data_IF_998932516379
#
_entry.id   IF_998932516379
#
_cell.length_a   1.000
_cell.length_b   1.000
_cell.length_c   1.000
_cell.angle_alpha   90.00
_cell.angle_beta   90.00
_cell.angle_gamma   90.00
#
_symmetry.space_group_name_H-M   'P 1'
#
loop_
_entity.id
_entity.type
_entity.pdbx_description
1 polymer ?
#
# COMPACT_ATOMS: atom_id res chain seq x y z
N UNK A 1 10.96 50.27 0.60
CA UNK A 1 11.14 49.24 1.75
C UNK A 1 12.26 48.10 1.02
N UNK A 2 13.59 48.25 1.94
CA UNK A 2 14.37 47.27 1.78
C UNK A 2 14.19 46.55 2.90
N UNK A 3 14.08 45.51 2.58
CA UNK A 3 14.33 44.11 3.58
C UNK A 3 15.69 43.78 3.54
N UNK A 4 16.41 44.23 4.78
CA UNK A 4 18.15 43.64 5.24
C UNK A 4 17.62 42.31 5.44
N UNK A 5 18.43 41.13 5.56
CA UNK A 5 18.48 39.90 5.75
C UNK A 5 20.03 39.62 6.39
N UNK A 6 19.47 40.28 7.71
CA UNK A 6 20.91 40.08 8.93
C UNK A 6 20.86 38.70 8.89
N UNK A 7 21.60 37.32 9.39
CA UNK A 7 21.52 36.08 9.55
C UNK A 7 22.09 36.41 11.14
N UNK A 8 21.24 36.13 12.26
CA UNK A 8 22.18 36.17 13.61
C UNK A 8 21.89 34.36 13.58
N UNK A 9 22.90 34.18 14.23
CA UNK A 9 24.28 32.78 14.97
C UNK A 9 23.69 33.10 15.93
N UNK A 10 22.87 31.64 16.58
CA UNK A 10 22.70 31.50 17.43
C UNK A 10 23.76 30.61 18.15
N UNK A 11 24.48 30.73 19.23
CA UNK A 11 25.74 30.18 19.89
C UNK A 11 25.29 29.24 21.01
N UNK A 12 25.22 28.03 20.98
CA UNK A 12 24.81 26.89 21.64
C UNK A 12 26.09 26.63 22.34
N UNK A 13 25.99 27.09 23.78
CA UNK A 13 27.01 27.15 24.74
C UNK A 13 26.49 25.40 25.37
N UNK A 14 28.10 24.81 25.35
CA UNK A 14 27.70 23.09 25.96
C UNK A 14 27.55 23.52 27.44
N UNK A 15 27.11 22.68 28.06
CA UNK A 15 26.93 22.14 29.79
C UNK A 15 27.08 21.13 29.94
N UNK A 16 28.35 20.62 30.38
CA UNK A 16 28.93 19.83 30.81
C UNK A 16 27.99 19.11 32.23
N UNK A 17 27.34 18.19 32.21
CA UNK A 17 26.89 17.46 33.56
C UNK A 17 27.96 16.08 33.42
N UNK A 18 28.45 16.55 34.68
CA UNK A 18 29.05 15.22 35.23
C UNK A 18 28.72 14.18 35.75
N UNK A 19 28.13 12.87 35.44
CA UNK A 19 27.43 11.86 36.18
C UNK A 19 28.28 11.08 36.79
N UNK A 20 28.66 11.19 38.50
CA UNK A 20 29.20 10.05 39.01
C UNK A 20 28.71 9.18 39.38
N UNK A 21 29.34 7.74 39.20
CA UNK A 21 28.55 6.76 39.49
C UNK A 21 29.47 6.31 40.39
N UNK A 22 28.54 5.77 41.50
CA UNK A 22 29.06 4.85 42.87
C UNK A 22 29.79 3.79 42.62
N UNK A 23 31.10 3.70 43.23
CA UNK A 23 31.47 1.83 42.71
C UNK A 23 30.96 1.20 44.07
N UNK A 24 30.92 -0.16 43.69
CA UNK A 24 30.15 -1.18 44.56
C UNK A 24 31.64 -1.80 44.83
N UNK A 25 32.45 -2.17 45.55
CA UNK A 25 33.30 -2.84 46.07
C UNK A 25 32.85 -4.25 46.29
N UNK A 26 33.38 -5.52 45.17
CA UNK A 26 32.90 -6.83 45.96
C UNK A 26 34.66 -7.52 46.22
N UNK A 27 34.87 -7.89 47.58
CA UNK A 27 35.91 -8.17 48.05
C UNK A 27 36.06 -9.95 48.22
N UNK A 28 37.06 -10.12 46.93
CA UNK A 28 37.43 -11.46 46.91
C UNK A 28 38.28 -12.28 48.15
N UNK A 29 37.51 -13.03 48.86
CA UNK A 29 38.16 -13.90 49.62
C UNK A 29 38.78 -15.49 49.29
N UNK A 30 40.23 -15.19 48.55
CA UNK A 30 40.62 -16.42 48.45
C UNK A 30 40.49 -17.39 49.99
N UNK A 31 40.11 -18.95 50.19
CA UNK A 31 40.64 -19.93 51.02
C UNK A 31 40.36 -21.22 49.47
N UNK A 32 41.57 -21.51 49.46
CA UNK A 32 41.39 -23.13 48.88
C UNK A 32 42.32 -24.02 50.13
N UNK A 33 41.88 -25.43 50.05
CA UNK A 33 42.81 -26.43 51.14
C UNK A 33 42.53 -27.66 49.68
N UNK A 34 43.42 -28.13 49.69
CA UNK A 34 43.96 -29.13 48.98
C UNK A 34 43.96 -30.51 49.28
N UNK A 35 43.23 -31.33 48.85
CA UNK A 35 43.09 -33.39 49.65
C UNK A 35 43.70 -33.70 47.98
N UNK A 36 43.86 -35.20 48.49
CA UNK A 36 44.60 -36.08 47.34
C UNK A 36 43.98 -37.15 46.63
N UNK A 37 44.29 -37.45 45.56
CA UNK A 37 43.75 -38.05 44.52
C UNK A 37 43.23 -39.53 44.92
N UNK A 38 41.84 -39.99 44.38
CA UNK A 38 41.48 -41.03 44.55
C UNK A 38 40.53 -41.57 43.50
N UNK A 39 41.21 -43.20 43.27
CA UNK A 39 40.42 -43.86 42.24
C UNK A 39 39.32 -43.98 41.53
N UNK A 40 39.08 -43.85 39.82
CA UNK A 40 38.12 -44.49 39.52
C UNK A 40 37.01 -45.29 40.22
N UNK A 41 35.92 -44.28 39.98
CA UNK A 41 34.27 -45.10 40.33
C UNK A 41 33.76 -44.82 38.71
N UNK A 42 33.73 -45.42 37.88
CA UNK A 42 32.14 -46.18 36.94
C UNK A 42 31.56 -44.62 36.47
N UNK A 43 31.48 -43.68 34.97
CA UNK A 43 30.60 -42.89 34.68
C UNK A 43 29.30 -43.83 34.55
N UNK A 44 28.01 -43.49 35.43
CA UNK A 44 26.57 -43.62 35.19
C UNK A 44 26.46 -42.26 34.33
N UNK A 45 25.69 -42.45 33.39
CA UNK A 45 24.70 -41.40 32.79
C UNK A 45 23.94 -40.43 33.92
N UNK A 46 24.20 -38.79 33.76
CA UNK A 46 23.21 -38.27 34.06
C UNK A 46 23.71 -36.62 33.00
N UNK A 47 22.67 -37.46 32.22
CA UNK A 47 22.53 -36.13 30.77
C UNK A 47 21.60 -34.70 31.84
N UNK A 48 22.22 -34.12 31.70
CA UNK A 48 21.96 -32.52 32.26
C UNK A 48 21.29 -32.07 30.99
N UNK A 49 19.94 -31.98 31.30
CA UNK A 49 19.43 -31.16 30.56
C UNK A 49 19.45 -29.70 30.41
N UNK A 50 20.48 -29.42 29.83
CA UNK A 50 20.72 -27.91 29.55
C UNK A 50 18.91 -27.40 29.06
N UNK A 51 18.27 -27.42 30.04
CA UNK A 51 17.21 -26.22 29.45
C UNK A 51 17.66 -25.33 28.70
N UNK A 52 18.13 -24.90 27.34
CA UNK A 52 17.80 -23.95 26.59
C UNK A 52 16.61 -23.59 26.76
N UNK A 53 16.87 -22.15 27.56
CA UNK A 53 15.67 -20.97 27.10
C UNK A 53 15.41 -20.93 25.94
N UNK A 54 14.47 -21.46 25.50
CA UNK A 54 14.17 -20.81 24.37
C UNK A 54 13.54 -19.44 24.29
N UNK A 55 14.53 -18.53 23.99
CA UNK A 55 14.56 -16.89 23.76
C UNK A 55 13.54 -16.87 23.06
N UNK A 56 12.24 -16.81 23.00
CA UNK A 56 11.22 -15.95 22.48
C UNK A 56 11.62 -15.60 21.25
N UNK A 57 11.37 -15.76 19.88
CA UNK A 57 11.89 -15.79 18.60
C UNK A 57 10.71 -14.88 17.91
N UNK A 58 11.21 -13.16 18.39
CA UNK A 58 10.64 -12.18 18.20
C UNK A 58 11.29 -11.61 16.95
N UNK A 59 10.52 -11.68 15.51
CA UNK A 59 11.01 -11.85 13.92
C UNK A 59 11.18 -10.20 13.91
N UNK A 60 10.60 -9.24 14.73
CA UNK A 60 10.96 -7.94 15.12
C UNK A 60 11.90 -7.15 15.21
N UNK A 61 12.71 -7.81 16.15
CA UNK A 61 14.13 -7.59 16.08
C UNK A 61 15.14 -7.18 15.19
N UNK A 62 14.80 -7.77 13.94
CA UNK A 62 15.90 -7.31 12.61
C UNK A 62 15.19 -6.44 11.76
N UNK A 63 15.40 -5.43 11.39
CA UNK A 63 14.81 -4.38 10.46
C UNK A 63 14.85 -5.27 8.82
N UNK A 64 13.88 -5.18 8.30
CA UNK A 64 14.07 -6.21 6.97
C UNK A 64 13.41 -7.62 7.28
N UNK A 65 13.25 -8.64 8.19
CA UNK A 65 12.88 -9.68 7.77
C UNK A 65 11.32 -9.54 7.66
N UNK A 66 10.95 -10.21 6.26
CA UNK A 66 9.46 -10.23 5.71
C UNK A 66 9.07 -11.46 6.19
N UNK A 67 8.11 -11.38 7.14
CA UNK A 67 7.60 -12.12 8.10
C UNK A 67 5.91 -12.49 7.47
N UNK A 68 5.36 -13.93 7.18
CA UNK A 68 3.96 -13.79 6.92
C UNK A 68 2.84 -13.01 8.05
N UNK A 69 3.84 -13.07 9.38
CA UNK A 69 3.21 -12.64 10.44
C UNK A 69 2.69 -11.19 10.09
N UNK A 70 2.01 -10.24 11.30
CA UNK A 70 1.82 -9.16 11.73
C UNK A 70 2.78 -8.06 11.15
N UNK A 71 2.80 -7.01 11.01
CA UNK A 71 3.78 -6.28 10.22
C UNK A 71 4.35 -5.61 11.69
N UNK A 72 5.82 -5.47 11.52
CA UNK A 72 6.61 -5.07 13.06
C UNK A 72 6.52 -3.91 12.71
N UNK A 73 6.63 -2.89 13.70
CA UNK A 73 5.97 -1.34 13.97
C UNK A 73 4.94 -0.93 13.46
N UNK A 74 3.74 -1.81 13.55
CA UNK A 74 2.35 -1.79 13.23
C UNK A 74 1.93 -0.26 13.66
N UNK A 75 1.99 0.23 14.75
CA UNK A 75 1.77 0.99 15.70
C UNK A 75 2.35 2.51 15.23
N UNK A 76 3.55 2.61 14.89
CA UNK A 76 4.54 3.45 14.63
C UNK A 76 3.78 3.92 12.59
N UNK A 77 3.53 3.06 12.25
CA UNK A 77 3.53 2.88 10.71
C UNK A 77 2.13 3.45 10.79
N UNK A 78 1.24 3.17 11.34
CA UNK A 78 -0.85 4.07 11.21
C UNK A 78 -0.56 5.39 12.06
N UNK A 79 -0.02 5.17 13.09
CA UNK A 79 0.10 7.10 13.82
C UNK A 79 0.91 7.40 12.65
N UNK A 80 2.23 7.45 11.47
CA UNK A 80 2.44 8.31 11.14
C UNK A 80 1.88 8.28 9.65
N UNK A 81 1.38 7.27 9.34
CA UNK A 81 0.36 7.37 8.06
C UNK A 81 -0.77 7.88 8.38
N UNK A 82 -1.36 8.07 9.61
CA UNK A 82 -2.64 9.27 9.91
C UNK A 82 -2.12 10.50 10.22
N UNK A 83 -1.14 10.96 10.57
CA UNK A 83 -0.37 12.17 10.62
C UNK A 83 0.13 13.07 8.63
N UNK A 84 1.02 11.31 8.25
CA UNK A 84 0.56 12.12 6.91
C UNK A 84 -0.65 12.21 6.41
N UNK A 85 -1.94 11.36 6.50
CA UNK A 85 -2.96 11.90 5.57
C UNK A 85 -3.48 13.23 6.29
N UNK A 86 -3.35 13.18 7.11
CA UNK A 86 -4.11 14.56 7.77
C UNK A 86 -3.80 15.54 7.06
N UNK A 87 -2.13 15.87 7.28
CA UNK A 87 -1.36 17.13 7.14
C UNK A 87 -1.48 17.24 5.18
N UNK A 88 -0.98 15.84 4.65
CA UNK A 88 -0.82 16.49 3.63
C UNK A 88 -1.75 16.25 2.02
N UNK A 89 -2.51 14.51 2.66
CA UNK A 89 -3.32 13.79 1.99
C UNK A 89 -4.23 14.14 1.78
N UNK A 90 -5.18 15.00 2.64
CA UNK A 90 -7.16 15.00 3.06
C UNK A 90 -7.64 15.44 2.32
N UNK A 91 -6.70 16.96 2.07
CA UNK A 91 -6.96 18.01 1.30
C UNK A 91 -7.72 17.14 -0.67
N UNK A 92 -7.16 16.32 -1.14
CA UNK A 92 -7.45 15.66 -2.11
C UNK A 92 -8.81 14.81 -2.22
N UNK A 93 -9.08 14.45 -0.83
CA UNK A 93 -9.93 13.50 -0.54
C UNK A 93 -11.46 14.41 0.03
N UNK A 94 -10.95 15.21 1.04
CA UNK A 94 -11.81 16.40 1.62
C UNK A 94 -11.27 17.68 1.29
N UNK A 95 -11.79 17.95 0.22
CA UNK A 95 -11.18 19.29 -0.34
C UNK A 95 -11.67 20.66 0.65
N UNK A 96 -13.04 20.24 1.11
CA UNK A 96 -13.09 21.25 2.09
C UNK A 96 -12.78 21.33 3.83
N UNK A 97 -12.12 20.70 3.86
CA UNK A 97 -11.32 20.04 5.01
C UNK A 97 -12.55 19.18 5.47
N UNK A 98 -11.61 18.70 6.72
CA UNK A 98 -12.07 17.67 8.37
C UNK A 98 -11.49 18.09 9.01
N UNK A 99 -12.19 17.81 10.25
CA UNK A 99 -11.99 17.74 12.00
C UNK A 99 -10.56 16.96 12.15
N UNK A 100 -9.52 17.33 12.54
CA UNK A 100 -8.48 16.51 12.50
C UNK A 100 -8.98 15.23 13.74
N UNK A 101 -8.37 14.40 13.93
CA UNK A 101 -8.46 13.03 14.56
C UNK A 101 -7.04 12.53 14.91
N UNK A 102 -7.51 11.84 16.19
CA UNK A 102 -6.76 11.54 17.23
C UNK A 102 -6.17 10.18 16.49
N UNK A 103 -5.22 10.65 15.84
CA UNK A 103 -4.03 9.41 15.71
C UNK A 103 -3.97 7.69 16.25
N UNK A 104 -4.08 8.52 17.98
CA UNK A 104 -3.77 7.55 18.99
C UNK A 104 -5.01 6.93 19.55
N UNK A 105 -5.87 7.57 19.12
CA UNK A 105 -7.46 6.96 19.70
C UNK A 105 -7.61 5.89 18.43
N UNK A 106 -7.18 6.14 17.25
CA UNK A 106 -7.43 5.77 15.81
C UNK A 106 -6.76 4.36 15.91
N UNK A 107 -5.62 4.49 16.50
CA UNK A 107 -4.64 2.97 16.72
C UNK A 107 -5.72 2.29 17.75
N UNK A 108 -5.71 2.83 18.82
CA UNK A 108 -6.10 1.69 19.76
C UNK A 108 -7.40 1.34 19.64
N UNK A 109 -8.62 1.68 18.97
CA UNK A 109 -9.44 1.16 18.17
C UNK A 109 -9.37 0.04 17.24
N UNK A 110 -8.06 0.22 16.26
CA UNK A 110 -7.83 -0.76 15.69
C UNK A 110 -7.22 -2.38 16.29
N UNK A 111 -6.38 -1.58 17.08
CA UNK A 111 -5.47 -2.67 18.23
C UNK A 111 -6.94 -3.45 18.81
N UNK A 112 -7.53 -2.82 19.74
CA UNK A 112 -8.28 -3.36 20.66
C UNK A 112 -9.37 -4.24 19.39
N UNK A 113 -9.96 -3.80 17.91
CA UNK A 113 -10.74 -4.97 16.97
C UNK A 113 -9.68 -6.49 16.81
N UNK A 114 -8.52 -6.26 16.83
CA UNK A 114 -8.03 -7.34 16.65
C UNK A 114 -6.85 -8.09 17.62
N UNK A 115 -6.53 -7.14 18.89
CA UNK A 115 -5.48 -8.07 19.88
C UNK A 115 -6.15 -8.81 20.42
N UNK A 116 -5.02 -9.76 20.74
CA UNK A 116 -5.65 -11.07 21.70
C UNK A 116 -6.92 -12.26 21.59
N UNK A 117 -7.03 -11.51 19.73
CA UNK A 117 -8.24 -12.09 19.74
C UNK A 117 -7.89 -13.09 18.47
N UNK A 118 -8.52 -14.23 18.20
CA UNK A 118 -8.22 -15.28 17.28
C UNK A 118 -8.62 -14.41 15.48
N UNK A 119 -7.50 -14.95 14.77
CA UNK A 119 -7.48 -14.53 13.36
C UNK A 119 -9.07 -14.61 12.87
N UNK A 120 -9.53 -15.67 12.74
CA UNK A 120 -10.67 -16.23 12.46
C UNK A 120 -11.89 -16.36 13.13
N UNK A 121 -13.39 -15.83 12.99
CA UNK A 121 -14.45 -15.88 13.42
C UNK A 121 -14.51 -14.59 13.82
N UNK A 122 -14.22 -13.29 12.52
CA UNK A 122 -13.86 -11.94 12.06
C UNK A 122 -15.28 -11.46 11.94
N UNK A 123 -15.67 -10.47 11.87
CA UNK A 123 -17.09 -9.87 11.50
C UNK A 123 -17.00 -8.51 11.02
N UNK A 124 -17.71 -7.84 9.95
CA UNK A 124 -17.59 -6.30 9.64
C UNK A 124 -17.41 -5.43 10.93
N UNK A 125 -18.12 -5.69 11.75
CA UNK A 125 -18.90 -4.79 12.94
C UNK A 125 -17.41 -5.05 13.91
N UNK A 126 -16.49 -6.04 13.69
CA UNK A 126 -15.53 -5.75 14.64
C UNK A 126 -14.66 -4.88 14.79
N UNK A 127 -14.74 -3.83 13.24
CA UNK A 127 -14.28 -2.83 13.36
C UNK A 127 -14.66 -1.75 13.33
N UNK A 128 -16.02 -1.45 13.20
CA UNK A 128 -17.06 -0.06 13.34
C UNK A 128 -16.75 0.58 14.53
N UNK A 129 -16.23 0.75 15.26
CA UNK A 129 -15.48 1.71 15.97
C UNK A 129 -14.06 2.41 15.56
N UNK A 130 -13.60 1.89 14.85
CA UNK A 130 -12.19 2.35 13.79
C UNK A 130 -12.76 3.18 12.63
N UNK A 131 -13.81 2.50 12.06
CA UNK A 131 -13.81 3.38 10.98
C UNK A 131 -15.67 4.64 11.07
N UNK A 132 -16.04 4.29 12.48
CA UNK A 132 -16.67 5.50 12.82
C UNK A 132 -15.75 6.91 13.14
N UNK A 133 -14.50 6.32 13.50
CA UNK A 133 -13.19 7.36 14.29
C UNK A 133 -12.91 8.03 13.24
N UNK A 134 -12.46 7.24 12.26
CA UNK A 134 -11.83 7.30 10.76
C UNK A 134 -12.51 8.56 9.51
N UNK A 135 -13.72 8.13 9.21
CA UNK A 135 -14.56 8.23 8.11
C UNK A 135 -15.96 8.81 8.49
N UNK A 136 -16.46 8.87 10.27
CA UNK A 136 -17.88 9.37 10.59
C UNK A 136 -18.21 10.60 10.07
N UNK A 137 -16.98 11.73 9.95
CA UNK A 137 -17.08 12.88 9.24
C UNK A 137 -17.40 12.82 7.27
N UNK A 138 -17.20 11.98 7.33
CA UNK A 138 -16.66 11.88 5.58
C UNK A 138 -18.38 11.72 4.82
N UNK A 139 -18.57 12.40 4.49
CA UNK A 139 -20.30 12.27 3.27
C UNK A 139 -20.14 12.06 2.47
N UNK A 140 -19.41 12.65 1.49
CA UNK A 140 -19.02 12.29 -0.21
C UNK A 140 -18.03 11.88 -0.23
N UNK A 141 -17.45 11.26 -1.44
CA UNK A 141 -16.80 11.06 -2.03
C UNK A 141 -17.18 11.42 -3.67
N UNK A 142 -16.57 12.50 -4.61
CA UNK A 142 -16.74 12.53 -5.42
C UNK A 142 -15.27 11.83 -6.09
N UNK A 143 -15.45 11.66 -7.60
CA UNK A 143 -14.49 11.01 -8.74
C UNK A 143 -14.08 9.47 -7.78
N UNK A 144 -15.14 8.51 -7.41
CA UNK A 144 -14.34 7.29 -6.61
C UNK A 144 -14.19 6.64 -7.59
N UNK A 145 -12.69 5.80 -7.60
CA UNK A 145 -12.43 4.95 -8.08
C UNK A 145 -11.72 3.50 -7.56
N UNK A 146 -13.17 2.35 -8.22
CA UNK A 146 -13.08 0.95 -7.57
C UNK A 146 -12.23 0.42 -8.57
N UNK A 147 -11.44 -0.89 -8.60
CA UNK A 147 -10.50 -1.34 -8.78
C UNK A 147 -10.73 -3.06 -9.18
N UNK A 148 -9.96 -4.03 -9.58
CA UNK A 148 -9.82 -5.42 -9.32
C UNK A 148 -8.85 -6.12 -10.56
N UNK A 149 -8.39 -6.07 -9.70
CA UNK A 149 -6.41 -6.46 -9.82
C UNK A 149 -6.07 -6.04 -10.86
N UNK A 150 -6.38 -4.80 -10.45
CA UNK A 150 -4.97 -3.82 -11.25
C UNK A 150 -4.75 -3.00 -10.54
N UNK A 151 -4.41 -3.12 -8.90
CA UNK A 151 -3.91 -1.58 -8.16
C UNK A 151 -2.94 -0.90 -8.28
N UNK A 152 -1.70 -1.71 -8.97
CA UNK A 152 -0.84 -0.52 -9.00
C UNK A 152 -1.16 0.15 -10.40
N UNK A 153 -1.91 0.21 -11.54
CA UNK A 153 -2.09 1.12 -12.43
C UNK A 153 -3.28 2.01 -11.55
N UNK A 154 -4.22 1.35 -10.93
CA UNK A 154 -5.70 2.36 -10.38
C UNK A 154 -5.00 3.55 -9.60
N UNK A 155 -3.78 3.21 -8.57
CA UNK A 155 -3.17 4.13 -7.82
C UNK A 155 -2.51 4.58 -8.22
N UNK A 156 -1.58 4.54 -9.23
CA UNK A 156 -1.07 5.34 -10.62
C UNK A 156 -1.58 6.47 -11.26
N UNK A 157 -3.14 5.85 -12.09
CA UNK A 157 -3.94 6.75 -12.34
C UNK A 157 -4.27 7.73 -11.65
N UNK A 158 -5.12 7.38 -9.88
CA UNK A 158 -5.88 8.28 -8.84
C UNK A 158 -4.81 9.36 -8.77
N UNK A 159 -3.15 8.92 -8.75
CA UNK A 159 -2.48 9.89 -7.76
C UNK A 159 -3.02 10.43 -6.75
N UNK A 160 -2.74 9.23 -6.01
CA UNK A 160 -2.94 9.78 -4.42
C UNK A 160 -4.11 10.48 -4.13
N UNK A 161 -5.43 10.58 -4.94
CA UNK A 161 -6.34 11.11 -4.90
C UNK A 161 -6.49 12.41 -5.81
N UNK A 162 -5.51 12.86 -6.11
CA UNK A 162 -5.79 13.59 -7.22
C UNK A 162 -6.59 13.92 -8.34
N UNK A 163 -6.20 12.83 -8.73
CA UNK A 163 -7.30 12.56 -10.09
C UNK A 163 -8.50 11.82 -10.17
N UNK A 164 -8.23 10.57 -9.21
CA UNK A 164 -9.31 9.80 -8.37
C UNK A 164 -9.16 9.20 -6.95
N UNK A 165 -10.15 9.59 -6.14
CA UNK A 165 -9.69 8.67 -5.19
C UNK A 165 -10.33 7.10 -5.22
N UNK A 166 -9.24 6.71 -4.47
CA UNK A 166 -9.21 4.90 -4.10
C UNK A 166 -10.01 4.66 -3.27
N UNK A 167 -10.33 3.78 -2.69
CA UNK A 167 -10.49 3.07 -1.51
C UNK A 167 -9.55 3.44 -0.11
N UNK A 168 -8.14 3.17 -0.69
CA UNK A 168 -6.41 3.25 -0.01
C UNK A 168 -6.21 5.07 0.21
N UNK A 169 -6.97 5.47 -0.56
CA UNK A 169 -6.67 6.93 -0.32
C UNK A 169 -7.48 7.29 0.95
N UNK A 170 -8.52 7.04 1.27
CA UNK A 170 -9.47 7.14 2.65
C UNK A 170 -8.42 7.17 3.49
N UNK A 171 -8.73 8.02 4.45
CA UNK A 171 -7.42 7.73 6.34
C UNK A 171 -8.28 6.37 6.84
N UNK A 172 -9.02 5.71 6.79
CA UNK A 172 -9.33 4.43 7.25
C UNK A 172 -8.51 3.10 6.67
N UNK A 173 -8.15 3.25 5.31
CA UNK A 173 -7.55 2.30 4.18
C UNK A 173 -6.11 2.79 4.21
N UNK A 174 -5.95 4.35 4.27
CA UNK A 174 -4.48 5.08 3.87
C UNK A 174 -3.52 4.33 5.53
N UNK A 175 -4.17 3.87 6.92
CA UNK A 175 -3.41 3.71 7.34
C UNK A 175 -2.31 2.17 7.28
N UNK A 176 -3.45 1.34 7.14
CA UNK A 176 -3.41 0.19 7.14
C UNK A 176 -2.75 -0.60 5.70
N UNK A 177 -3.00 0.13 4.71
CA UNK A 177 -2.69 0.00 3.21
C UNK A 177 -1.53 -0.97 2.91
N UNK A 178 -1.38 -2.14 2.35
CA UNK A 178 0.29 -3.03 2.63
C UNK A 178 0.69 -3.61 3.75
N UNK A 179 -0.38 -3.27 4.98
CA UNK A 179 0.15 -3.93 6.18
C UNK A 179 -0.71 -5.43 6.13
N UNK A 180 -0.20 -6.13 7.10
CA UNK A 180 -0.88 -7.88 7.53
C UNK A 180 -0.87 -7.42 8.95
N UNK A 181 -1.72 -8.11 9.71
CA UNK A 181 -2.29 -8.31 10.99
C UNK A 181 -3.19 -9.60 10.76
N UNK A 182 -2.92 -9.91 12.39
CA UNK A 182 -3.76 -10.94 13.03
C UNK A 182 -3.04 -11.25 14.60
N UNK A 183 -4.69 -11.00 15.12
CA UNK A 183 -3.80 -11.64 16.72
C UNK A 183 -4.03 -13.18 16.91
N UNK A 184 -3.42 -12.43 18.18
CA UNK A 184 -3.28 -14.26 19.32
C UNK A 184 -3.47 -14.42 20.04
N UNK A 185 -4.30 -15.36 20.72
CA UNK A 185 -4.83 -15.68 21.88
C UNK A 185 -3.84 -15.97 22.66
N UNK A 186 -3.76 -15.86 24.16
CA UNK A 186 -3.06 -16.16 24.91
C UNK A 186 -1.85 -16.04 24.93
N UNK A 187 -1.15 -15.06 23.88
CA UNK A 187 0.15 -14.76 23.83
C UNK A 187 0.46 -13.13 24.36
N UNK A 188 1.66 -12.87 24.72
CA UNK A 188 1.89 -11.77 26.00
C UNK A 188 1.47 -10.62 25.06
N UNK A 189 1.76 -10.38 23.62
CA UNK A 189 1.88 -9.09 22.77
C UNK A 189 0.95 -9.09 22.01
N UNK A 190 0.13 -10.38 21.99
CA UNK A 190 -1.24 -10.36 21.92
C UNK A 190 -1.27 -9.60 19.87
N UNK A 191 -0.49 -9.91 19.13
CA UNK A 191 -0.55 -9.94 18.01
C UNK A 191 0.60 -11.50 17.55
N UNK A 192 0.06 -11.86 16.42
CA UNK A 192 0.69 -13.14 15.90
C UNK A 192 2.17 -12.15 14.87
N UNK A 193 3.15 -11.74 15.41
CA UNK A 193 4.16 -11.63 14.25
C UNK A 193 4.97 -13.03 13.35
N UNK A 194 4.83 -14.15 13.81
CA UNK A 194 5.37 -14.57 12.92
C UNK A 194 4.52 -15.46 12.20
N UNK A 195 3.24 -15.40 11.40
CA UNK A 195 2.70 -16.14 11.22
C UNK A 195 1.20 -15.93 11.02
N UNK A 196 0.22 -15.20 10.20
CA UNK A 196 -1.04 -15.10 10.23
C UNK A 196 -1.63 -15.92 9.31
N UNK A 197 -2.88 -16.75 9.65
CA UNK A 197 -3.29 -17.23 8.39
C UNK A 197 -3.61 -17.03 7.77
N UNK A 198 -3.99 -17.44 6.24
CA UNK A 198 -4.24 -16.85 4.90
C UNK A 198 -5.80 -17.15 4.91
N UNK A 199 -6.53 -17.51 5.31
CA UNK A 199 -7.79 -17.73 4.94
C UNK A 199 -8.60 -18.09 6.34
N UNK A 200 -9.84 -18.37 6.65
CA UNK A 200 -10.66 -18.47 7.33
C UNK A 200 -11.88 -19.20 6.49
N UNK A 201 -12.58 -20.01 7.21
CA UNK A 201 -14.24 -20.72 6.73
C UNK A 201 -14.94 -19.24 6.73
N UNK A 202 -15.98 -19.33 5.68
CA UNK A 202 -17.18 -18.57 5.94
C UNK A 202 -16.60 -17.14 5.57
N UNK A 203 -15.60 -16.70 5.15
CA UNK A 203 -15.23 -15.06 5.14
C UNK A 203 -15.20 -14.50 6.54
N UNK A 204 -14.93 -15.50 7.83
CA UNK A 204 -14.76 -14.81 8.90
C UNK A 204 -13.66 -14.66 8.95
N UNK A 205 -12.70 -13.86 8.41
CA UNK A 205 -10.93 -13.77 8.87
C UNK A 205 -10.60 -11.95 8.82
N UNK A 206 -9.60 -11.82 9.74
CA UNK A 206 -9.55 -10.40 10.03
C UNK A 206 -9.49 -9.40 8.92
N UNK A 207 -8.86 -9.67 7.67
CA UNK A 207 -8.52 -8.72 6.88
C UNK A 207 -9.72 -8.59 5.85
N UNK A 208 -10.57 -9.73 5.82
CA UNK A 208 -11.26 -10.20 4.99
C UNK A 208 -12.43 -8.95 5.45
N UNK A 209 -13.05 -8.68 6.97
CA UNK A 209 -13.91 -8.36 7.78
C UNK A 209 -13.52 -6.94 7.73
N UNK A 210 -12.02 -6.22 7.77
CA UNK A 210 -12.12 -5.03 7.27
C UNK A 210 -12.01 -4.18 6.21
N UNK A 211 -11.58 -5.46 4.99
CA UNK A 211 -11.42 -4.65 3.51
C UNK A 211 -12.95 -4.97 3.34
N UNK A 212 -14.03 -5.86 3.86
CA UNK A 212 -15.33 -5.53 3.37
C UNK A 212 -16.22 -4.71 3.75
N UNK A 213 -15.85 -4.21 5.39
CA UNK A 213 -16.43 -2.55 5.49
C UNK A 213 -16.39 -1.55 5.30
N UNK A 214 -14.68 -1.51 4.74
CA UNK A 214 -14.03 -0.66 4.10
C UNK A 214 -14.31 -0.22 3.08
N UNK A 215 -14.73 -1.04 1.92
CA UNK A 215 -14.75 -1.34 0.33
C UNK A 215 -16.86 -1.21 0.62
N UNK A 216 -17.34 -1.37 0.81
CA UNK A 216 -19.07 -0.89 1.83
C UNK A 216 -19.11 0.69 2.05
N UNK A 217 -17.64 1.10 2.81
CA UNK A 217 -18.41 2.46 3.70
C UNK A 217 -18.19 3.28 2.67
N UNK A 218 -16.64 2.80 1.64
CA UNK A 218 -16.73 3.32 0.65
C UNK A 218 -17.58 3.67 -0.50
N UNK A 219 -18.03 2.63 -0.96
CA UNK A 219 -19.46 2.67 -1.81
C UNK A 219 -20.46 3.58 -1.51
N UNK A 220 -20.61 3.43 -0.04
CA UNK A 220 -21.59 4.07 0.51
C UNK A 220 -21.53 5.83 0.66
N UNK A 221 -20.01 6.39 0.37
CA UNK A 221 -19.60 7.47 0.23
C UNK A 221 -19.84 8.09 -1.43
N UNK A 222 -19.64 7.45 -1.99
CA UNK A 222 -19.29 7.52 -3.25
C UNK A 222 -20.84 8.11 -4.02
N UNK A 223 -20.07 9.45 -4.93
CA UNK A 223 -21.01 10.14 -5.34
C UNK A 223 -21.01 10.58 -6.84
N UNK A 224 -21.69 10.92 -8.11
CA UNK A 224 -21.52 11.63 -9.26
C UNK A 224 -21.29 10.79 -9.80
N UNK A 225 -20.37 10.54 -11.00
CA UNK A 225 -19.49 9.71 -12.04
C UNK A 225 -18.49 8.88 -11.10
N UNK A 226 -18.44 7.37 -11.03
CA UNK A 226 -17.23 6.42 -10.17
C UNK A 226 -16.92 5.67 -11.80
N UNK A 227 -15.75 5.23 -11.15
CA UNK A 227 -14.96 4.49 -12.51
C UNK A 227 -14.90 2.89 -11.65
N UNK A 228 -14.28 2.41 -12.80
CA UNK A 228 -13.73 1.33 -12.07
C UNK A 228 -12.81 0.34 -13.13
N UNK A 229 -11.60 0.35 -12.86
CA UNK A 229 -10.59 -0.39 -13.50
C UNK A 229 -10.54 -1.56 -13.35
N UNK A 230 -10.69 -2.54 -14.55
CA UNK A 230 -10.44 -3.92 -14.47
C UNK A 230 -9.48 -4.29 -15.47
N UNK A 231 -9.75 -5.59 -15.37
CA UNK A 231 -8.15 -6.11 -15.63
C UNK A 231 -8.78 -7.24 -17.10
N UNK A 232 -8.89 -6.80 -18.45
CA UNK A 232 -8.98 -8.08 -19.24
C UNK A 232 -8.21 -9.01 -19.72
N UNK A 233 -7.34 -8.88 -19.29
CA UNK A 233 -6.07 -9.96 -19.57
C UNK A 233 -5.89 -10.47 -18.18
N UNK A 234 -6.66 -11.20 -16.97
CA UNK A 234 -6.26 -11.77 -15.76
C UNK A 234 -5.69 -13.02 -16.85
N UNK A 235 -4.67 -13.75 -15.78
CA UNK A 235 -4.05 -14.94 -16.37
C UNK A 235 -5.02 -16.14 -15.99
N UNK A 236 -5.04 -17.23 -16.47
CA UNK A 236 -5.45 -18.52 -16.25
C UNK A 236 -7.22 -18.40 -16.80
N UNK A 237 -7.42 -17.11 -17.60
CA UNK A 237 -8.42 -16.96 -18.40
C UNK A 237 -9.84 -16.53 -17.04
N UNK A 238 -9.35 -15.97 -15.84
CA UNK A 238 -10.20 -15.52 -14.93
C UNK A 238 -11.12 -14.43 -15.93
N UNK A 239 -12.12 -14.31 -15.53
CA UNK A 239 -12.92 -13.12 -15.95
C UNK A 239 -12.76 -11.54 -15.40
N UNK A 240 -12.68 -10.55 -16.26
CA UNK A 240 -12.52 -9.10 -15.82
C UNK A 240 -13.45 -9.09 -14.30
N UNK A 241 -15.01 -9.32 -14.69
CA UNK A 241 -15.56 -9.11 -13.45
C UNK A 241 -15.90 -10.24 -12.72
N UNK A 242 -15.42 -10.30 -11.41
CA UNK A 242 -15.10 -12.07 -10.46
C UNK A 242 -16.34 -11.77 -9.35
N UNK A 243 -16.40 -13.07 -9.27
CA UNK A 243 -17.97 -13.07 -8.21
C UNK A 243 -17.21 -13.09 -6.90
N UNK A 244 -15.62 -13.32 -6.50
CA UNK A 244 -15.28 -13.32 -5.43
C UNK A 244 -14.18 -11.70 -4.84
N UNK A 245 -14.51 -10.75 -6.44
CA UNK A 245 -14.21 -9.86 -5.58
C UNK A 245 -15.04 -9.21 -4.86
N UNK A 246 -14.15 -7.87 -4.38
CA UNK A 246 -15.02 -6.87 -2.80
C UNK A 246 -16.08 -6.15 -4.36
N UNK A 247 -15.47 -5.64 -5.62
CA UNK A 247 -15.85 -4.76 -5.50
C UNK A 247 -17.67 -5.50 -6.64
N UNK A 248 -17.63 -6.73 -7.10
CA UNK A 248 -18.90 -7.48 -6.84
C UNK A 248 -19.75 -7.91 -5.42
N UNK A 249 -18.89 -7.97 -4.45
CA UNK A 249 -19.48 -8.50 -2.82
C UNK A 249 -19.88 -7.59 -2.06
N UNK A 250 -19.03 -5.97 -2.27
CA UNK A 250 -19.19 -4.72 -1.15
C UNK A 250 -19.53 -3.79 -1.48
N UNK A 251 -19.16 -3.50 -3.10
CA UNK A 251 -19.12 -2.17 -3.50
C UNK A 251 -20.60 -1.96 -4.42
N UNK A 252 -20.19 -2.53 -5.82
CA UNK A 252 -21.33 -2.00 -6.97
C UNK A 252 -22.96 -2.76 -5.51
N UNK A 253 -22.76 -3.62 -4.72
CA UNK A 253 -24.31 -3.28 -4.46
C UNK A 253 -25.21 -2.04 -3.22
N UNK A 254 -23.88 -1.77 -2.74
CA UNK A 254 -23.71 -0.30 -1.74
C UNK A 254 -23.94 1.02 -2.37
N UNK A 255 -23.43 1.03 -3.89
CA UNK A 255 -23.72 2.15 -4.79
C UNK A 255 -25.01 3.06 -4.27
N UNK A 256 -24.87 4.23 -3.75
CA UNK A 256 -26.29 5.13 -4.01
C UNK A 256 -26.88 5.48 -5.07
N UNK A 257 -28.46 5.00 -4.78
CA UNK A 257 -29.05 5.23 -6.29
C UNK A 257 -29.63 7.01 -6.04
N UNK A 258 -30.07 7.16 -4.42
CA UNK A 258 -30.83 8.01 -4.30
C UNK A 258 -30.10 9.07 -3.73
N UNK A 259 -31.05 9.96 -3.33
CA UNK A 259 -30.53 11.34 -2.19
C UNK A 259 -29.28 12.27 -3.18
N UNK A 260 -29.12 13.24 -2.00
CA UNK A 260 -28.46 14.35 -2.52
C UNK A 260 -26.94 13.70 -2.93
N UNK A 261 -26.08 12.68 -2.24
CA UNK A 261 -24.93 12.31 -2.68
C UNK A 261 -25.44 10.78 -3.40
N UNK A 262 -25.76 10.75 -4.68
CA UNK A 262 -26.10 9.45 -5.36
C UNK A 262 -25.31 9.13 -6.45
N UNK A 263 -25.07 8.29 -6.60
CA UNK A 263 -24.21 7.93 -7.90
C UNK A 263 -24.83 7.93 -9.31
N UNK A 264 -24.27 8.86 -10.16
CA UNK A 264 -25.13 9.20 -11.47
C UNK A 264 -24.92 7.83 -12.82
N UNK A 265 -22.99 7.70 -12.91
CA UNK A 265 -22.72 6.63 -13.77
C UNK A 265 -21.67 6.13 -13.52
N UNK A 266 -21.68 4.64 -13.51
CA UNK A 266 -20.60 4.21 -13.52
C UNK A 266 -20.07 3.50 -15.25
N UNK A 267 -18.38 4.42 -14.92
CA UNK A 267 -17.58 4.12 -16.58
C UNK A 267 -16.92 2.90 -15.60
N UNK A 268 -16.56 1.81 -16.66
CA UNK A 268 -16.04 0.85 -16.79
C UNK A 268 -14.89 1.21 -17.59
N UNK A 269 -13.47 0.89 -17.25
CA UNK A 269 -12.01 1.15 -17.84
C UNK A 269 -11.40 -0.57 -17.75
N UNK A 270 -11.49 -1.37 -18.84
CA UNK A 270 -11.28 -2.60 -18.87
C UNK A 270 -9.75 -2.25 -19.76
N UNK A 271 -8.69 -3.21 -18.80
CA UNK A 271 -7.43 -2.71 -19.38
C UNK A 271 -6.92 -4.33 -20.06
N UNK A 272 -6.13 -4.19 -21.16
CA UNK A 272 -5.30 -5.13 -21.69
C UNK A 272 -4.18 -4.76 -21.95
N UNK A 273 -3.42 -5.99 -20.67
CA UNK A 273 -1.92 -5.91 -20.71
C UNK A 273 -1.12 -6.23 -21.74
N UNK A 274 -0.13 -5.19 -22.30
CA UNK A 274 0.48 -5.36 -23.39
C UNK A 274 1.21 -6.42 -23.62
N UNK A 275 1.30 -7.56 -24.70
CA UNK A 275 1.95 -8.69 -24.93
C UNK A 275 1.16 -9.73 -24.49
N UNK A 276 0.12 -9.44 -23.53
CA UNK A 276 -0.39 -10.35 -23.27
C UNK A 276 -2.05 -10.97 -23.79
N UNK A 277 -2.76 -12.09 -23.33
CA UNK A 277 -4.06 -13.01 -23.77
C UNK A 277 -4.93 -11.66 -23.35
N UNK A 278 -6.19 -11.70 -24.76
CA UNK A 278 -7.26 -10.94 -24.24
C UNK A 278 -7.86 -12.03 -24.02
N UNK A 279 -8.59 -11.70 -22.71
CA UNK A 279 -9.78 -12.68 -22.25
C UNK A 279 -11.12 -12.15 -22.59
N UNK A 280 -11.20 -10.81 -21.56
CA UNK A 280 -12.68 -10.56 -21.84
C UNK A 280 -12.67 -8.61 -22.00
N UNK A 281 -13.57 -8.23 -23.28
CA UNK A 281 -13.66 -7.22 -23.36
C UNK A 281 -14.91 -6.62 -23.02
N UNK A 282 -15.22 -5.32 -23.39
CA UNK A 282 -16.15 -4.56 -23.20
C UNK A 282 -17.58 -5.57 -23.57
N UNK A 283 -18.75 -5.37 -22.92
CA UNK A 283 -19.71 -6.05 -23.86
C UNK A 283 -19.51 -7.76 -23.61
N UNK A 284 -18.83 -8.36 -23.51
CA UNK A 284 -18.49 -9.94 -23.51
C UNK A 284 -18.87 -10.24 -21.90
N UNK A 285 -19.01 -11.73 -21.83
CA UNK A 285 -18.68 -11.97 -20.74
C UNK A 285 -19.20 -11.69 -19.42
N UNK A 286 -18.22 -11.42 -18.33
CA UNK A 286 -18.42 -11.30 -17.09
C UNK A 286 -18.75 -9.32 -17.18
N UNK A 287 -18.41 -8.63 -18.13
CA UNK A 287 -18.23 -8.00 -18.34
C UNK A 287 -20.23 -6.97 -18.92
N UNK A 288 -20.90 -8.13 -19.82
CA UNK A 288 -22.11 -7.99 -20.42
C UNK A 288 -23.32 -8.71 -18.99
N UNK A 289 -22.85 -8.88 -17.94
CA UNK A 289 -23.30 -9.23 -16.87
C UNK A 289 -23.31 -8.07 -15.93
N UNK A 290 -21.97 -7.69 -15.49
CA UNK A 290 -21.63 -6.30 -15.09
C UNK A 290 -22.77 -5.17 -15.39
N UNK A 291 -22.57 -4.95 -16.84
CA UNK A 291 -23.30 -3.97 -17.43
C UNK A 291 -25.01 -4.20 -17.08
N UNK A 292 -25.62 -5.38 -17.19
CA UNK A 292 -26.92 -5.62 -16.42
C UNK A 292 -27.17 -5.29 -15.08
N UNK A 293 -26.16 -5.63 -14.11
CA UNK A 293 -26.24 -4.86 -13.03
C UNK A 293 -25.95 -3.70 -12.75
N UNK A 294 -25.73 -3.03 -13.06
CA UNK A 294 -25.30 -1.44 -13.18
C UNK A 294 -26.55 -0.80 -13.52
N UNK A 295 -26.98 -0.95 -14.66
CA UNK A 295 -28.70 -0.43 -15.56
C UNK A 295 -29.47 -1.40 -14.45
N UNK A 296 -29.46 -2.17 -13.92
CA UNK A 296 -30.96 -2.90 -13.20
C UNK A 296 -30.59 -1.71 -11.81
N UNK A 297 -29.36 -1.56 -11.61
CA UNK A 297 -29.81 -0.71 -10.57
C UNK A 297 -29.87 1.04 -10.68
N UNK A 298 -30.51 0.97 -11.87
CA UNK A 298 -30.67 2.58 -12.74
C UNK A 298 -29.51 3.64 -12.46
N UNK A 299 -28.33 2.80 -13.08
CA UNK A 299 -27.16 3.95 -13.06
C UNK A 299 -26.89 3.82 -14.36
N UNK A 300 -26.37 5.01 -14.89
CA UNK A 300 -26.14 4.93 -16.46
C UNK A 300 -24.77 4.22 -16.25
N UNK A 301 -24.29 3.58 -17.73
CA UNK A 301 -23.37 2.71 -18.14
C UNK A 301 -22.44 3.17 -18.99
N UNK A 302 -21.06 2.98 -19.03
CA UNK A 302 -20.05 3.21 -20.44
C UNK A 302 -19.07 2.27 -19.68
N UNK A 303 -18.70 1.57 -20.53
CA UNK A 303 -17.49 0.84 -20.83
C UNK A 303 -16.53 1.26 -21.91
N UNK A 304 -15.08 1.55 -22.03
CA UNK A 304 -14.04 1.70 -22.43
C UNK A 304 -13.04 0.38 -22.77
N UNK A 305 -12.57 -0.18 -23.70
CA UNK A 305 -11.44 -0.84 -23.41
C UNK A 305 -10.30 0.22 -23.96
N UNK A 306 -9.02 -0.22 -22.88
CA UNK A 306 -8.04 0.80 -23.55
C UNK A 306 -7.77 2.10 -23.74
N UNK A 307 -8.33 2.68 -22.60
CA UNK A 307 -8.62 4.22 -22.68
C UNK A 307 -6.98 4.31 -22.95
N UNK A 308 -6.39 5.40 -23.41
CA UNK A 308 -5.53 6.00 -24.19
C UNK A 308 -4.34 6.34 -23.10
N UNK A 309 -4.38 7.44 -21.84
CA UNK A 309 -4.21 7.67 -20.69
C UNK A 309 -3.37 6.28 -20.07
N UNK A 310 -4.47 5.39 -19.97
CA UNK A 310 -4.18 4.34 -18.53
C UNK A 310 -3.11 3.50 -19.81
N UNK A 311 -3.06 3.19 -21.48
CA UNK A 311 -2.27 2.49 -22.01
C UNK A 311 -1.23 3.14 -22.09
N UNK A 312 -0.94 4.75 -21.90
CA UNK A 312 -0.05 5.58 -21.43
C UNK A 312 1.41 4.85 -20.14
N UNK A 313 0.50 4.82 -19.17
CA UNK A 313 0.91 4.66 -18.09
C UNK A 313 1.25 3.02 -18.65
N UNK A 314 0.32 2.06 -18.86
CA UNK A 314 1.65 0.43 -18.90
C UNK A 314 2.37 0.74 -19.70
N UNK A 315 1.94 1.14 -20.57
CA UNK A 315 3.74 1.27 -21.82
C UNK A 315 4.73 2.41 -21.20
N UNK A 316 4.59 2.49 -20.15
CA UNK A 316 5.92 3.03 -19.17
C UNK A 316 6.89 1.89 -18.71
N UNK A 317 6.46 0.64 -18.56
CA UNK A 317 7.35 -0.64 -17.65
C UNK A 317 6.85 -1.46 -18.44
N UNK A 318 6.48 -1.49 -20.27
CA UNK A 318 5.94 -2.39 -21.17
C UNK A 318 6.56 -1.77 -22.39
N UNK A 319 7.68 -0.84 -23.20
CA UNK A 319 7.93 0.28 -23.66
C UNK A 319 8.35 -0.80 -25.31
N UNK A 320 8.63 -1.86 -25.01
CA UNK A 320 9.03 -2.91 -26.03
C UNK A 320 7.47 -3.29 -26.71
N UNK A 321 6.67 -3.76 -26.18
CA UNK A 321 5.19 -4.50 -25.98
C UNK A 321 4.81 -3.75 -27.68
N UNK A 322 4.07 -4.25 -28.64
CA UNK A 322 3.47 -3.78 -29.93
C UNK A 322 2.74 -3.09 -29.49
N UNK A 323 1.63 -2.96 -28.68
CA UNK A 323 0.56 -1.56 -28.66
C UNK A 323 1.42 -0.47 -28.08
N UNK A 324 2.62 -0.60 -27.44
CA UNK A 324 3.26 0.68 -26.85
C UNK A 324 4.23 1.22 -27.84
N UNK A 325 4.40 0.77 -29.04
CA UNK A 325 5.10 1.20 -30.12
C UNK A 325 4.69 2.92 -30.35
N UNK A 326 3.15 3.05 -30.73
CA UNK A 326 2.62 4.37 -30.71
C UNK A 326 3.46 5.68 -30.24
N UNK A 327 4.21 5.36 -29.25
CA UNK A 327 5.37 6.47 -28.45
C UNK A 327 6.60 6.63 -29.18
N UNK A 328 6.92 5.14 -30.06
CA UNK A 328 8.08 5.83 -30.93
C UNK A 328 8.18 6.38 -32.26
N UNK A 329 7.05 6.07 -32.88
CA UNK A 329 6.41 6.87 -33.96
C UNK A 329 6.29 8.22 -33.45
N UNK A 330 5.83 8.95 -32.70
CA UNK A 330 5.75 10.04 -31.94
C UNK A 330 6.71 10.92 -32.19
N UNK A 331 7.57 10.14 -30.79
CA UNK A 331 8.76 10.70 -30.92
C UNK A 331 9.98 10.74 -32.14
N UNK A 332 9.90 9.58 -32.73
CA UNK A 332 10.68 9.80 -34.10
C UNK A 332 9.52 10.79 -34.88
N UNK A 333 9.22 11.00 -35.31
CA UNK A 333 8.28 12.13 -36.16
C UNK A 333 9.11 13.57 -35.56
N UNK A 334 8.97 13.58 -34.08
CA UNK A 334 9.42 14.93 -33.96
C UNK A 334 10.89 14.90 -33.47
N UNK A 335 11.47 14.03 -33.87
CA UNK A 335 13.16 13.88 -33.78
C UNK A 335 13.48 14.08 -35.13
N UNK A 336 12.61 13.21 -36.84
CA UNK A 336 13.11 13.49 -37.58
C UNK A 336 12.56 15.16 -38.38
N UNK A 337 11.18 15.98 -37.89
CA UNK A 337 10.96 17.64 -37.78
C UNK A 337 12.26 18.28 -37.45
N UNK A 338 13.17 18.06 -36.52
CA UNK A 338 14.06 18.57 -36.06
C UNK A 338 14.76 18.43 -36.92
N UNK A 339 15.92 17.72 -37.41
CA UNK A 339 16.90 17.14 -38.28
C UNK A 339 16.34 17.60 -39.78
N UNK A 340 15.12 17.62 -40.26
CA UNK A 340 14.76 18.08 -41.18
C UNK A 340 14.79 19.81 -41.33
N UNK A 341 14.91 20.44 -40.52
CA UNK A 341 14.93 21.72 -40.36
C UNK A 341 16.70 22.31 -40.05
N UNK A 342 17.82 21.36 -40.23
CA UNK A 342 18.93 21.46 -40.00
C UNK A 342 19.34 21.78 -41.62
N UNK A 343 19.40 22.68 -42.26
CA UNK A 343 20.09 22.48 -43.89
C UNK A 343 21.51 21.71 -44.16
N UNK A 344 21.56 20.93 -45.29
CA UNK A 344 22.33 20.03 -45.72
C UNK A 344 23.61 20.63 -45.33
N UNK A 345 24.47 21.57 -45.51
CA UNK A 345 25.73 22.08 -44.73
C UNK A 345 25.96 21.75 -43.60
N UNK A 346 25.21 21.27 -42.61
CA UNK A 346 25.74 21.12 -41.33
C UNK A 346 25.80 19.37 -40.63
N UNK A 347 25.16 18.38 -41.86
CA UNK A 347 25.01 17.29 -41.44
C UNK A 347 26.49 16.72 -41.23
N UNK A 348 27.26 16.53 -41.81
CA UNK A 348 28.96 16.04 -41.21
C UNK A 348 29.42 16.79 -40.27
N UNK A 349 29.20 18.12 -39.57
CA UNK A 349 29.69 18.86 -38.12
C UNK A 349 29.04 18.14 -36.84
N UNK A 350 27.66 18.18 -37.27
CA UNK A 350 26.84 17.31 -36.07
C UNK A 350 27.11 16.48 -35.53
N UNK A 351 27.13 15.50 -36.93
CA UNK A 351 27.41 14.06 -36.72
C UNK A 351 28.70 13.88 -36.16
N UNK A 352 29.82 14.18 -36.42
CA UNK A 352 31.35 14.09 -35.37
C UNK A 352 30.46 14.59 -34.27
N UNK A 353 30.42 16.12 -33.97
CA UNK A 353 30.62 16.31 -32.64
C UNK A 353 29.33 14.97 -31.56
N UNK A 354 28.20 14.84 -31.89
CA UNK A 354 27.54 14.25 -30.90
C UNK A 354 28.67 12.78 -30.87
N UNK A 355 29.34 12.03 -31.99
CA UNK A 355 29.67 10.87 -32.13
C UNK A 355 30.67 10.51 -30.47
N UNK A 356 31.36 12.04 -30.80
CA UNK A 356 32.61 12.20 -29.91
C UNK A 356 31.88 12.67 -28.26
N UNK A 357 30.59 12.93 -28.24
CA UNK A 357 29.93 13.25 -26.90
C UNK A 357 29.12 11.93 -26.15
N UNK A 358 28.62 11.08 -27.48
CA UNK A 358 28.24 9.53 -26.82
C UNK A 358 29.34 8.92 -26.67
N UNK A 359 29.84 8.57 -27.35
CA UNK A 359 31.28 7.51 -26.97
C UNK A 359 32.54 7.93 -26.41
N UNK A 360 33.16 8.91 -25.99
CA UNK A 360 33.77 9.49 -25.39
C UNK A 360 35.19 9.10 -25.72
N UNK A 361 35.92 9.75 -26.98
CA UNK A 361 36.80 8.96 -27.55
C UNK A 361 38.08 10.26 -26.62
N UNK A 362 39.50 10.51 -25.82
CA UNK A 362 40.20 10.99 -25.73
C UNK A 362 41.24 10.69 -26.98
N UNK A 363 41.57 11.51 -27.39
CA UNK A 363 42.37 12.13 -28.58
C UNK A 363 43.62 13.07 -27.83
N UNK A 364 44.66 12.47 -27.36
CA UNK A 364 45.48 13.16 -26.68
C UNK A 364 46.68 12.48 -27.43
N UNK A 365 47.16 14.01 -28.10
CA UNK A 365 48.28 14.08 -28.58
C UNK A 365 49.63 13.96 -28.06
#
# INVERSE_FOLDING_TARGET
MNIDCTTSLIEIKSQHISLKVPHLSVKTHSNRPSLKPLRNVTRRKMKSKLVTKNKFYNPCNEVHTKTNGTTCGLREIMIGRCSHYQYIKNGFVQPNGSRAKNCTELYEAFESAVRYKSYCNMNMSTYGRYFELALGDLHVISRAMFWSGTYAIAHTYGSNGRNYVTLEDTLAAAMVNGLTWCGKENDTEGFDFVSCPYRCKDNQWADYAFWGLASKTFAQLAAGEVYVVLNGSQANGKSAFRNDSYFRSFELPNLRQNGTYRVTKVNILVLHSPDAEVVERCGQKSLLELERLVQNKGFDYACEDDPEELILIMCSEHWHARECQVARQVLRQTWNKKLYGISNSNRNLLSLVIFSLIFGFNFIF
#
